data_IF_940518100580
#
_entry.id   IF_940518100580
#
_cell.length_a   1.000
_cell.length_b   1.000
_cell.length_c   1.000
_cell.angle_alpha   90.00
_cell.angle_beta   90.00
_cell.angle_gamma   90.00
#
_symmetry.space_group_name_H-M   'P 1'
#
loop_
_entity.id
_entity.type
_entity.pdbx_description
1 polymer ?
#
# COMPACT_ATOMS: atom_id res chain seq x y z
N UNK A 1 23.04 -10.29 8.41
CA UNK A 1 22.29 -9.87 8.81
C UNK A 1 21.55 -8.78 7.61
N UNK A 2 20.40 -9.21 7.04
CA UNK A 2 20.22 -8.16 5.97
C UNK A 2 19.68 -6.84 6.72
N UNK A 3 20.80 -5.91 6.34
CA UNK A 3 20.73 -4.50 6.96
C UNK A 3 19.02 -4.00 5.90
N UNK A 4 18.23 -3.23 6.48
CA UNK A 4 17.45 -2.67 6.06
C UNK A 4 17.00 -1.59 6.00
N UNK A 5 18.39 -0.83 5.46
CA UNK A 5 18.69 0.80 5.29
C UNK A 5 17.42 1.39 4.46
N UNK A 6 16.80 0.76 3.36
CA UNK A 6 16.05 1.67 2.39
C UNK A 6 14.03 1.09 2.59
N UNK A 7 14.03 -0.08 4.00
CA UNK A 7 12.89 -0.12 4.03
C UNK A 7 12.26 1.10 4.95
N UNK A 8 11.06 1.75 5.25
CA UNK A 8 10.81 2.45 6.21
C UNK A 8 9.19 1.54 6.63
N UNK A 9 8.62 1.54 7.87
CA UNK A 9 7.49 0.91 8.00
C UNK A 9 6.82 2.03 8.81
N UNK A 10 5.59 2.67 8.13
CA UNK A 10 4.96 3.21 7.98
C UNK A 10 4.04 3.23 9.61
N UNK A 11 4.04 2.36 9.54
CA UNK A 11 2.98 1.61 11.08
C UNK A 11 3.57 2.46 12.38
N UNK A 12 4.65 2.66 12.12
CA UNK A 12 5.99 3.45 13.50
C UNK A 12 5.63 4.37 13.00
N UNK A 13 5.23 5.59 12.23
CA UNK A 13 4.91 7.24 12.36
C UNK A 13 3.77 7.15 12.83
N UNK A 14 3.97 8.21 13.88
CA UNK A 14 2.70 9.04 14.86
C UNK A 14 1.85 9.74 13.91
N UNK A 15 2.05 9.62 12.35
CA UNK A 15 0.93 10.69 11.75
C UNK A 15 0.66 9.98 10.29
N UNK A 16 -0.32 10.12 9.73
CA UNK A 16 -0.71 10.59 8.17
C UNK A 16 -1.05 11.22 7.62
N UNK A 17 -1.30 11.43 6.21
CA UNK A 17 0.00 11.07 5.39
C UNK A 17 1.14 11.48 5.99
N UNK A 18 2.55 10.83 5.57
CA UNK A 18 3.76 11.05 6.16
C UNK A 18 4.36 12.26 5.85
N UNK A 19 5.23 12.68 6.71
CA UNK A 19 6.08 13.70 5.94
C UNK A 19 7.46 13.13 5.17
N UNK A 20 7.04 12.85 4.31
CA UNK A 20 8.50 12.74 3.49
C UNK A 20 9.68 13.70 2.88
N UNK A 21 9.84 14.99 4.00
CA UNK A 21 10.67 15.79 3.50
C UNK A 21 11.71 15.38 4.78
N UNK A 22 11.20 15.06 6.01
CA UNK A 22 11.35 15.06 7.11
C UNK A 22 12.34 13.06 7.23
N UNK A 23 11.53 12.58 6.36
CA UNK A 23 12.18 10.68 6.05
C UNK A 23 12.96 11.15 5.75
N UNK A 24 13.16 11.84 4.03
CA UNK A 24 14.50 12.03 3.29
C UNK A 24 15.31 13.19 3.83
N UNK A 25 15.18 13.68 4.94
CA UNK A 25 15.85 14.76 5.78
C UNK A 25 15.95 15.78 4.53
N UNK A 26 15.41 16.38 3.84
CA UNK A 26 15.49 17.39 2.58
C UNK A 26 14.31 17.66 1.65
N UNK A 27 14.18 18.87 1.53
CA UNK A 27 13.01 19.20 0.56
C UNK A 27 13.43 18.50 -1.05
N UNK A 28 12.80 17.85 -1.71
CA UNK A 28 12.42 17.19 -3.06
C UNK A 28 11.54 17.10 -3.73
N UNK A 29 11.56 16.95 -4.82
CA UNK A 29 10.23 16.17 -5.73
C UNK A 29 10.25 14.72 -5.63
N UNK A 30 9.43 14.36 -5.68
CA UNK A 30 8.76 12.79 -5.21
C UNK A 30 8.69 12.01 -6.07
N UNK A 31 8.99 11.19 -6.55
CA UNK A 31 8.87 9.75 -7.87
C UNK A 31 8.76 8.52 -7.04
N UNK A 32 7.29 8.11 -7.32
CA UNK A 32 6.69 6.62 -6.77
C UNK A 32 6.64 6.01 -7.73
N UNK A 33 6.86 4.11 -7.62
CA UNK A 33 6.99 3.37 -8.60
C UNK A 33 5.98 2.34 -7.91
N UNK A 34 4.94 2.00 -8.58
CA UNK A 34 4.14 1.09 -7.98
C UNK A 34 4.45 -0.30 -8.81
N UNK A 35 4.35 -1.34 -7.75
CA UNK A 35 5.45 -2.57 -8.62
C UNK A 35 6.64 -2.58 -8.90
N UNK A 36 7.40 -2.17 -8.13
CA UNK A 36 8.79 -2.45 -8.76
C UNK A 36 9.80 -3.22 -8.90
N UNK A 37 9.12 -4.51 -8.58
CA UNK A 37 9.63 -5.56 -8.86
C UNK A 37 11.03 -6.03 -8.12
N UNK A 38 11.90 -6.20 -9.13
CA UNK A 38 12.96 -6.52 -8.77
C UNK A 38 14.14 -4.83 -8.36
N UNK A 39 13.90 -4.16 -8.55
CA UNK A 39 13.90 -2.81 -8.67
C UNK A 39 14.98 -1.99 -9.25
N UNK A 40 15.50 -2.61 -10.57
CA UNK A 40 16.51 -2.17 -11.03
C UNK A 40 16.18 -0.73 -12.18
N UNK A 41 14.86 -0.54 -12.68
CA UNK A 41 14.20 0.46 -12.79
C UNK A 41 14.24 2.02 -12.00
N UNK A 42 13.72 1.44 -10.72
CA UNK A 42 14.37 2.12 -9.30
C UNK A 42 15.51 2.64 -9.09
N UNK A 43 16.10 1.58 -9.24
CA UNK A 43 17.60 2.16 -8.98
C UNK A 43 18.35 2.62 -9.86
N UNK A 44 18.00 3.10 -11.30
CA UNK A 44 19.05 3.39 -12.49
C UNK A 44 18.12 4.83 -12.59
N UNK A 45 16.60 5.02 -11.97
CA UNK A 45 15.85 6.14 -12.26
C UNK A 45 16.58 7.19 -10.72
N UNK A 46 16.74 6.45 -9.61
CA UNK A 46 17.20 7.44 -8.46
C UNK A 46 18.68 7.51 -8.54
N UNK A 47 19.39 6.94 -9.18
CA UNK A 47 21.10 7.11 -9.88
C UNK A 47 20.87 7.83 -10.62
N UNK A 48 20.08 8.14 -11.38
CA UNK A 48 20.32 9.52 -12.92
C UNK A 48 19.86 11.00 -12.52
N UNK A 49 18.91 10.64 -11.52
CA UNK A 49 18.35 11.91 -10.93
C UNK A 49 18.35 12.20 -9.58
N UNK A 50 19.55 12.44 -9.06
CA UNK A 50 19.59 12.28 -7.25
C UNK A 50 19.23 13.31 -7.01
N UNK A 51 18.60 14.15 -7.55
CA UNK A 51 17.64 16.09 -7.07
C UNK A 51 16.35 15.19 -7.05
N UNK A 52 16.22 14.31 -7.03
CA UNK A 52 14.48 13.51 -6.56
C UNK A 52 15.00 12.78 -5.43
N UNK A 53 13.48 12.46 -5.05
CA UNK A 53 13.37 11.40 -4.05
C UNK A 53 12.58 10.32 -4.40
N UNK A 54 12.97 9.30 -4.51
CA UNK A 54 12.11 7.99 -4.77
C UNK A 54 11.32 7.27 -3.90
N UNK A 55 10.27 6.49 -3.95
CA UNK A 55 9.29 5.73 -3.53
C UNK A 55 9.14 4.77 -3.86
N UNK A 56 9.47 3.46 -3.81
CA UNK A 56 8.95 1.81 -4.11
C UNK A 56 8.02 1.58 -3.43
N UNK A 57 6.85 0.99 -3.81
CA UNK A 57 5.95 -0.18 -3.12
C UNK A 57 6.13 -1.36 -4.30
N UNK A 58 6.13 -2.77 -3.25
CA UNK A 58 6.17 -3.72 -3.51
C UNK A 58 5.32 -5.09 -2.57
N UNK A 59 4.37 -5.92 -2.53
CA UNK A 59 4.13 -7.02 -1.69
C UNK A 59 5.42 -8.00 -1.96
N UNK A 60 6.23 -8.41 -3.28
CA UNK A 60 7.10 -9.87 -2.60
C UNK A 60 7.93 -9.23 -2.11
N UNK A 61 8.47 -10.47 -0.71
CA UNK A 61 9.46 -10.15 -0.04
C UNK A 61 10.75 -10.36 -0.14
N UNK A 62 10.92 -11.05 -1.46
CA UNK A 62 11.82 -11.80 -2.49
C UNK A 62 12.45 -10.33 -3.45
N UNK A 63 11.34 -9.86 -3.99
CA UNK A 63 11.63 -8.53 -4.55
C UNK A 63 12.12 -7.57 -4.05
N UNK A 64 11.68 -7.60 -3.09
CA UNK A 64 12.13 -6.25 -1.89
C UNK A 64 14.02 -6.38 -1.52
N UNK A 65 14.09 -7.23 -0.83
CA UNK A 65 15.18 -8.16 -0.50
C UNK A 65 16.59 -8.01 -1.79
N UNK A 66 16.16 -8.51 -3.01
CA UNK A 66 16.73 -8.09 -4.08
C UNK A 66 16.85 -6.70 -4.46
N UNK A 67 15.88 -5.68 -4.56
CA UNK A 67 16.11 -4.50 -4.73
C UNK A 67 16.94 -3.81 -3.42
N UNK A 68 16.87 -3.99 -2.18
CA UNK A 68 17.57 -3.67 -1.40
C UNK A 68 19.34 -3.80 -1.39
N UNK A 69 19.65 -4.88 -1.87
CA UNK A 69 20.86 -5.52 -2.44
C UNK A 69 21.44 -4.46 -3.58
N UNK A 70 20.81 -4.40 -4.41
CA UNK A 70 20.98 -3.33 -6.25
C UNK A 70 21.01 -2.24 -4.92
N UNK A 71 20.30 -0.98 -4.03
CA UNK A 71 20.87 0.06 -3.70
C UNK A 71 21.70 -0.01 -3.45
N UNK A 72 22.04 -0.35 -2.28
CA UNK A 72 23.50 -0.59 -1.03
C UNK A 72 24.30 -0.57 -2.35
N UNK A 73 24.54 -1.49 -3.00
CA UNK A 73 25.48 -1.85 -4.01
C UNK A 73 25.96 -0.23 -5.01
N UNK A 74 25.10 0.09 -5.41
CA UNK A 74 25.07 1.55 -6.24
C UNK A 74 24.95 3.10 -4.75
N UNK A 75 24.93 2.50 -3.54
CA UNK A 75 25.32 3.72 -2.15
C UNK A 75 24.21 4.68 -2.62
N UNK A 76 22.35 4.28 -3.10
CA UNK A 76 21.65 5.02 -3.20
C UNK A 76 21.44 5.66 -1.96
N UNK A 77 20.85 7.07 -1.58
CA UNK A 77 20.24 7.44 -0.40
C UNK A 77 18.83 8.56 -1.03
N UNK A 78 18.96 8.53 -1.96
CA UNK A 78 17.28 9.04 -1.98
C UNK A 78 16.31 7.99 -2.58
N UNK A 79 16.59 6.79 -2.07
CA UNK A 79 15.01 5.64 -2.42
C UNK A 79 14.58 5.19 -0.88
N UNK A 80 13.07 5.09 -0.91
CA UNK A 80 12.60 4.53 0.24
C UNK A 80 12.13 3.19 -0.49
N UNK A 81 11.92 2.23 0.13
CA UNK A 81 10.76 1.16 0.14
C UNK A 81 9.74 1.06 0.89
N UNK A 82 8.67 0.17 0.79
CA UNK A 82 7.62 0.28 1.40
C UNK A 82 6.92 -0.78 0.80
N UNK A 83 6.93 -2.08 1.74
CA UNK A 83 5.92 -3.34 1.83
C UNK A 83 4.73 -3.34 1.59
N UNK A 84 3.95 -3.11 0.65
CA UNK A 84 2.56 -2.72 0.81
C UNK A 84 1.91 -2.73 -0.90
N UNK A 85 0.43 -2.91 -0.95
CA UNK A 85 0.18 -2.91 -2.00
C UNK A 85 0.25 -1.26 -2.63
N UNK A 86 0.56 -0.97 -3.67
CA UNK A 86 0.78 0.70 -3.74
C UNK A 86 -0.17 1.36 -4.12
N UNK A 87 -1.38 0.69 -4.52
CA UNK A 87 -2.55 1.74 -4.88
C UNK A 87 -2.80 2.15 -3.36
N UNK A 88 -2.61 1.37 -2.06
CA UNK A 88 -3.11 1.99 -0.74
C UNK A 88 -1.81 2.74 -0.46
N UNK A 89 -0.55 1.80 -0.49
CA UNK A 89 0.20 2.81 -0.08
C UNK A 89 -0.04 4.67 -0.53
N UNK A 90 -0.16 4.25 -1.84
CA UNK A 90 -0.32 5.81 -2.45
C UNK A 90 -0.96 7.00 -2.02
N UNK A 91 -2.30 6.21 -1.43
CA UNK A 91 -3.51 7.15 -1.08
C UNK A 91 -3.64 7.53 0.36
N UNK A 92 -2.60 6.02 0.83
CA UNK A 92 -2.34 6.57 2.49
C UNK A 92 -1.18 7.41 2.72
N UNK A 93 -0.43 7.47 2.37
CA UNK A 93 0.91 7.83 3.26
C UNK A 93 1.79 9.03 2.27
N UNK A 94 0.69 9.49 0.96
CA UNK A 94 1.05 10.62 0.56
C UNK A 94 0.23 11.99 0.78
N UNK A 95 0.59 12.91 1.27
CA UNK A 95 -0.47 14.51 1.60
C UNK A 95 -0.57 14.62 -0.07
N UNK A 96 -1.75 15.35 -0.13
CA UNK A 96 -2.20 15.52 -1.86
C UNK A 96 -1.35 16.88 -2.06
N UNK A 97 -0.78 16.75 -3.82
CA UNK A 97 -0.37 17.52 -4.04
C UNK A 97 1.36 17.55 -3.89
N UNK A 98 1.91 16.01 -3.42
CA UNK A 98 2.99 15.76 -3.28
C UNK A 98 4.38 15.73 -4.08
N UNK A 99 3.27 14.58 -4.85
CA UNK A 99 3.75 13.94 -5.73
C UNK A 99 4.33 14.18 -7.25
N UNK A 100 5.27 14.28 -8.13
CA UNK A 100 6.06 14.52 -9.73
C UNK A 100 5.24 13.43 -10.41
N UNK A 101 5.08 12.26 -10.09
CA UNK A 101 5.46 11.50 -11.06
C UNK A 101 5.19 9.89 -10.45
N UNK A 102 4.27 9.21 -11.17
CA UNK A 102 4.12 7.69 -10.61
C UNK A 102 4.49 6.72 -11.66
N UNK A 103 5.04 5.74 -11.68
CA UNK A 103 5.52 5.08 -12.68
C UNK A 103 4.49 3.63 -11.80
N UNK A 104 4.08 3.09 -13.33
CA UNK A 104 3.44 1.54 -12.98
C UNK A 104 4.14 0.82 -14.20
N UNK A 105 4.70 -0.02 -14.22
CA UNK A 105 5.81 -0.93 -15.12
C UNK A 105 5.12 -1.87 -15.10
N UNK A 106 4.80 -2.62 -16.65
CA UNK A 106 3.98 -3.96 -16.51
C UNK A 106 3.07 -4.65 -15.46
N UNK A 107 2.28 -4.25 -15.29
CA UNK A 107 1.23 -4.85 -14.36
C UNK A 107 0.54 -5.42 -14.40
N UNK A 108 0.13 -7.14 -13.10
CA UNK A 108 -0.57 -8.08 -13.84
C UNK A 108 -2.10 -7.42 -14.39
N UNK A 109 -2.38 -7.48 -15.32
CA UNK A 109 -3.57 -7.24 -16.02
C UNK A 109 -4.80 -7.15 -15.84
N UNK A 110 -4.81 -8.58 -14.66
CA UNK A 110 -6.37 -8.68 -14.12
C UNK A 110 -7.48 -8.79 -15.25
N UNK A 111 -7.48 -10.15 -16.16
CA UNK A 111 -8.15 -9.99 -17.62
C UNK A 111 -10.00 -10.29 -16.91
N UNK A 112 -10.14 -11.09 -15.55
CA UNK A 112 -11.23 -11.36 -14.84
C UNK A 112 -11.96 -9.87 -14.83
N UNK A 113 -13.38 -10.17 -15.17
CA UNK A 113 -14.67 -9.15 -14.41
C UNK A 113 -14.96 -8.92 -13.35
N UNK A 114 -14.02 -10.01 -12.31
CA UNK A 114 -13.96 -9.81 -11.02
C UNK A 114 -13.04 -8.74 -10.46
N UNK A 115 -12.28 -8.73 -11.13
CA UNK A 115 -10.91 -7.84 -10.58
C UNK A 115 -10.37 -6.90 -11.00
N UNK A 116 -11.59 -6.12 -11.50
CA UNK A 116 -11.65 -4.69 -12.19
C UNK A 116 -11.27 -3.61 -11.14
N UNK A 117 -11.65 -3.73 -9.76
CA UNK A 117 -10.96 -3.35 -8.53
C UNK A 117 -9.54 -3.02 -8.32
N UNK A 118 -8.66 -3.88 -8.81
CA UNK A 118 -6.83 -4.26 -8.69
C UNK A 118 -6.39 -3.75 -9.82
N UNK A 119 -7.40 -3.46 -11.10
CA UNK A 119 -6.48 -2.53 -12.26
C UNK A 119 -6.26 -1.14 -11.48
N UNK A 120 -5.29 -0.35 -12.25
CA UNK A 120 -5.04 0.99 -12.28
C UNK A 120 -5.71 1.80 -12.97
N UNK A 121 -7.23 1.38 -14.03
CA UNK A 121 -8.22 2.12 -14.40
C UNK A 121 -9.43 2.14 -13.28
N UNK A 122 -9.08 1.24 -12.08
CA UNK A 122 -10.11 1.69 -11.12
C UNK A 122 -10.55 3.37 -10.78
N UNK A 123 -12.20 3.45 -10.62
CA UNK A 123 -11.87 4.88 -10.21
C UNK A 123 -11.37 5.14 -9.07
N UNK A 124 -11.25 4.72 -7.51
CA UNK A 124 -10.45 4.65 -6.79
C UNK A 124 -9.25 5.22 -6.88
N UNK A 125 -8.70 4.50 -7.54
CA UNK A 125 -7.14 4.11 -8.17
C UNK A 125 -6.69 6.41 -8.95
N UNK A 126 -7.94 6.07 -9.80
CA UNK A 126 -7.72 7.50 -10.61
C UNK A 126 -8.15 8.85 -9.96
N UNK A 127 -8.97 8.86 -8.84
CA UNK A 127 -9.57 9.38 -7.60
C UNK A 127 -7.66 9.98 -6.64
N UNK A 128 -7.88 8.58 -6.13
CA UNK A 128 -5.99 8.62 -5.50
C UNK A 128 -5.06 9.61 -6.56
N UNK A 129 -4.37 8.97 -7.28
CA UNK A 129 -3.66 9.98 -8.40
C UNK A 129 -3.83 11.38 -8.36
N UNK A 130 -5.40 11.54 -8.66
CA UNK A 130 -5.63 13.01 -8.63
C UNK A 130 -5.55 13.86 -7.54
N UNK A 131 -5.67 13.29 -6.39
CA UNK A 131 -5.12 13.77 -4.88
C UNK A 131 -3.77 13.94 -4.69
N UNK A 132 -2.98 12.88 -5.15
CA UNK A 132 -1.63 13.08 -4.60
C UNK A 132 -0.65 13.73 -5.85
N UNK A 133 -0.71 13.61 -7.21
CA UNK A 133 -0.18 14.23 -7.89
C UNK A 133 -0.18 15.72 -7.38
N UNK A 134 1.19 16.31 -7.81
CA UNK A 134 0.95 17.56 -8.08
C UNK A 134 0.49 18.21 -9.18
N UNK A 135 0.10 19.22 -9.22
CA UNK A 135 -0.39 19.80 -11.09
C UNK A 135 0.79 19.76 -11.59
N UNK A 136 0.02 19.41 -13.12
CA UNK A 136 1.08 19.06 -14.21
C UNK A 136 2.04 17.68 -13.90
N UNK A 137 1.93 17.52 -12.66
CA UNK A 137 2.08 15.82 -12.48
C UNK A 137 1.78 14.32 -13.20
N UNK A 138 2.17 13.55 -13.39
CA UNK A 138 1.90 12.76 -14.65
C UNK A 138 2.18 11.24 -13.57
N UNK A 139 0.85 10.80 -14.06
CA UNK A 139 1.42 8.71 -14.52
C UNK A 139 1.64 8.36 -15.69
N UNK A 140 3.01 7.45 -15.77
CA UNK A 140 3.62 7.14 -16.58
C UNK A 140 3.01 5.77 -16.83
N UNK A 141 2.70 5.23 -17.37
CA UNK A 141 2.07 3.84 -17.55
C UNK A 141 2.77 2.76 -18.58
N UNK A 142 3.57 1.47 -18.48
CA UNK A 142 3.55 0.64 -19.42
C UNK A 142 3.15 -0.78 -19.32
N UNK A 143 3.22 -1.21 -20.41
CA UNK A 143 2.91 -2.40 -20.59
C UNK A 143 2.25 -3.42 -21.87
N UNK A 144 2.56 -5.23 -21.55
CA UNK A 144 2.50 -5.32 -23.15
C UNK A 144 1.51 -5.75 -23.81
N UNK A 145 0.45 -5.28 -22.84
CA UNK A 145 -1.15 -5.85 -23.29
C UNK A 145 -1.83 -4.66 -24.01
N UNK A 146 -2.34 -4.78 -25.31
CA UNK A 146 -2.65 -4.21 -26.03
C UNK A 146 -4.48 -3.62 -25.76
N UNK A 147 -4.93 -5.03 -25.08
CA UNK A 147 -6.59 -4.19 -24.73
C UNK A 147 -5.98 -3.29 -23.18
N UNK A 148 -5.13 -3.70 -22.11
CA UNK A 148 -5.19 -2.80 -21.01
C UNK A 148 -4.27 -1.86 -21.17
N UNK A 149 -3.69 -1.16 -22.19
CA UNK A 149 -3.00 -0.30 -22.66
C UNK A 149 -4.16 0.71 -22.94
N UNK A 150 -5.65 0.48 -24.10
CA UNK A 150 -6.74 0.68 -24.45
C UNK A 150 -7.70 1.32 -23.32
N UNK A 151 -7.86 0.24 -22.57
CA UNK A 151 -8.78 0.47 -21.15
C UNK A 151 -8.04 1.84 -20.03
N UNK A 152 -6.74 1.63 -19.81
CA UNK A 152 -5.83 2.86 -19.41
C UNK A 152 -6.41 4.21 -20.14
N UNK A 153 -5.88 3.91 -21.44
CA UNK A 153 -6.39 5.30 -22.20
C UNK A 153 -7.40 5.71 -22.18
N UNK A 154 -8.67 5.03 -22.38
CA UNK A 154 -10.07 5.16 -22.08
C UNK A 154 -10.42 5.83 -20.67
N UNK A 155 -9.95 5.05 -19.48
CA UNK A 155 -10.31 5.24 -18.26
C UNK A 155 -9.72 6.83 -17.88
N UNK A 156 -8.35 7.63 -18.55
CA UNK A 156 -7.65 8.71 -18.07
C UNK A 156 -8.49 9.90 -18.75
N UNK A 157 -8.98 9.35 -20.09
CA UNK A 157 -9.64 10.35 -21.49
C UNK A 157 -10.70 10.58 -21.24
N UNK A 158 -11.71 9.98 -20.15
CA UNK A 158 -12.83 10.21 -19.88
C UNK A 158 -12.86 10.39 -18.08
N UNK A 159 -11.94 11.10 -17.71
CA UNK A 159 -11.36 11.10 -16.76
C UNK A 159 -11.20 12.95 -16.43
N UNK A 160 -12.31 13.43 -15.67
CA UNK A 160 -12.23 15.07 -15.94
C UNK A 160 -10.48 15.73 -14.99
N UNK A 161 -10.05 14.72 -14.53
CA UNK A 161 -8.58 14.90 -13.80
C UNK A 161 -7.33 14.84 -14.45
N UNK A 162 -7.54 14.55 -15.63
CA UNK A 162 -6.35 13.91 -16.46
C UNK A 162 -6.71 14.76 -17.80
N UNK A 163 -5.32 14.90 -18.53
CA UNK A 163 -5.45 14.97 -19.90
C UNK A 163 -4.24 13.55 -20.25
N UNK A 164 -4.52 12.69 -21.33
CA UNK A 164 -3.40 11.70 -21.59
C UNK A 164 -2.80 12.84 -22.89
N UNK A 165 -1.65 12.86 -22.87
CA UNK A 165 -0.36 13.80 -23.19
C UNK A 165 0.16 12.38 -24.35
N UNK A 166 -0.29 11.29 -23.75
CA UNK A 166 0.97 10.40 -24.88
C UNK A 166 -0.03 9.10 -24.88
N UNK A 167 -0.12 8.28 -26.07
CA UNK A 167 -0.02 6.87 -26.39
C UNK A 167 1.09 6.03 -27.28
N UNK A 168 2.29 5.60 -26.99
CA UNK A 168 3.01 5.30 -28.16
C UNK A 168 3.38 3.77 -27.77
N UNK A 169 3.68 3.17 -29.38
CA UNK A 169 3.32 1.73 -28.95
C UNK A 169 4.85 1.52 -29.61
N UNK A 170 6.20 0.45 -28.83
CA UNK A 170 7.13 -0.04 -28.66
C UNK A 170 8.05 1.76 -28.28
N UNK A 171 7.76 2.41 -27.37
CA UNK A 171 8.64 3.35 -27.00
C UNK A 171 10.02 3.32 -26.20
N UNK A 172 10.60 4.80 -26.59
CA UNK A 172 12.29 4.38 -25.44
C UNK A 172 12.28 5.24 -24.55
N UNK A 173 12.95 5.41 -23.74
CA UNK A 173 13.30 5.94 -22.83
C UNK A 173 14.31 5.56 -22.06
N UNK A 174 14.38 6.89 -21.57
CA UNK A 174 15.96 6.65 -20.65
C UNK A 174 16.57 5.49 -19.99
N UNK A 175 15.32 5.14 -18.96
CA UNK A 175 15.70 3.95 -18.57
C UNK A 175 14.71 2.98 -18.84
N UNK A 176 15.38 1.41 -19.48
CA UNK A 176 14.10 0.25 -20.05
C UNK A 176 14.19 -0.10 -18.63
N UNK A 177 13.13 -1.03 -18.45
CA UNK A 177 12.87 -1.86 -17.51
C UNK A 177 13.08 -3.37 -17.86
N UNK A 178 13.59 -4.32 -16.84
CA UNK A 178 13.65 -6.11 -17.57
C UNK A 178 12.66 -6.41 -18.94
N UNK A 179 11.76 -6.10 -18.06
CA UNK A 179 10.19 -6.39 -19.09
C UNK A 179 10.71 -5.88 -20.57
N UNK A 180 10.94 -4.65 -20.35
CA UNK A 180 10.83 -3.71 -22.05
C UNK A 180 12.02 -4.32 -22.85
N UNK A 181 13.16 -4.62 -21.85
CA UNK A 181 14.57 -5.43 -22.97
C UNK A 181 14.09 -6.88 -23.24
N UNK A 182 13.07 -7.84 -22.23
CA UNK A 182 13.18 -9.08 -23.12
C UNK A 182 12.04 -8.97 -24.16
N UNK A 183 11.04 -8.25 -23.94
CA UNK A 183 9.75 -7.80 -25.12
C UNK A 183 10.41 -7.36 -26.42
N UNK A 184 11.24 -6.52 -26.15
CA UNK A 184 12.04 -5.82 -27.42
C UNK A 184 12.53 -7.20 -28.17
N UNK A 185 13.59 -7.57 -27.27
CA UNK A 185 14.36 -9.08 -27.69
C UNK A 185 13.11 -9.92 -28.16
N UNK A 186 12.16 -10.13 -27.99
CA UNK A 186 10.96 -11.14 -28.58
C UNK A 186 10.13 -10.50 -29.63
N UNK A 187 10.48 -9.33 -30.24
CA UNK A 187 9.56 -8.44 -30.95
C UNK A 187 7.93 -8.26 -30.53
N UNK A 188 8.43 -8.42 -29.28
CA UNK A 188 6.64 -8.44 -28.82
C UNK A 188 6.61 -6.58 -28.61
N UNK A 189 5.02 -6.02 -28.83
CA UNK A 189 4.82 -5.09 -28.56
C UNK A 189 4.80 -4.52 -27.29
N UNK A 190 5.23 -3.06 -26.77
CA UNK A 190 4.89 -2.52 -25.70
C UNK A 190 4.41 -0.98 -26.09
N UNK A 191 3.42 -0.73 -25.05
CA UNK A 191 2.49 0.51 -25.08
C UNK A 191 2.81 1.46 -23.61
N UNK A 192 3.25 2.73 -23.97
CA UNK A 192 3.13 3.71 -23.42
C UNK A 192 2.52 4.56 -23.52
N UNK A 193 1.51 4.75 -21.93
CA UNK A 193 0.63 5.96 -22.08
C UNK A 193 1.20 6.79 -20.54
N UNK A 194 0.95 8.00 -20.75
CA UNK A 194 1.43 9.27 -20.28
C UNK A 194 0.10 9.93 -20.20
N UNK A 195 -0.26 10.16 -18.99
CA UNK A 195 -1.65 11.15 -17.94
C UNK A 195 -1.27 12.12 -17.49
N UNK A 196 -1.51 13.31 -17.37
CA UNK A 196 -0.73 14.46 -16.75
C UNK A 196 -2.24 15.12 -15.98
N UNK A 197 -1.94 15.29 -14.93
CA UNK A 197 -3.03 15.84 -13.78
C UNK A 197 -3.33 17.63 -14.21
N UNK A 198 -4.39 17.71 -14.71
CA UNK A 198 -5.03 19.16 -14.81
C UNK A 198 -5.63 19.80 -14.08
N UNK A 199 -6.64 18.52 -13.22
CA UNK A 199 -7.44 19.02 -12.26
C UNK A 199 -7.32 18.51 -10.74
N UNK A 200 -7.63 19.15 -10.16
CA UNK A 200 -7.17 18.83 -8.57
C UNK A 200 -8.44 17.69 -7.82
N UNK A 201 -8.28 16.19 -7.45
CA UNK A 201 -9.17 15.47 -6.99
C UNK A 201 -8.78 15.75 -5.39
N UNK A 202 -9.87 14.68 -4.65
CA UNK A 202 -9.52 14.99 -3.41
C UNK A 202 -9.85 13.11 -3.27
N UNK A 203 -9.36 12.71 -2.06
CA UNK A 203 -9.53 11.42 -1.85
C UNK A 203 -9.55 11.46 -0.13
N UNK A 204 -10.50 10.24 0.25
CA UNK A 204 -10.76 10.25 1.45
C UNK A 204 -9.88 8.79 1.63
N UNK A 205 -8.97 9.13 3.05
CA UNK A 205 -8.28 8.59 3.72
C UNK A 205 -8.48 7.42 5.28
N UNK A 206 -8.24 6.06 5.19
CA UNK A 206 -8.24 5.09 6.09
C UNK A 206 -7.61 5.68 7.49
N UNK A 207 -6.25 5.91 7.07
CA UNK A 207 -5.14 6.54 8.12
C UNK A 207 -4.81 7.64 8.37
N UNK A 208 -5.55 8.93 7.95
CA UNK A 208 -5.76 10.72 8.08
C UNK A 208 -6.32 10.51 9.36
N UNK A 209 -4.75 11.43 10.33
CA UNK A 209 -4.68 11.67 11.63
C UNK A 209 -3.40 10.91 12.39
N UNK A 210 -4.00 11.39 13.66
CA UNK A 210 -3.08 9.97 14.40
C UNK A 210 -3.40 8.91 14.48
N UNK A 211 -1.78 8.36 14.44
CA UNK A 211 -1.55 6.79 14.48
C UNK A 211 -1.60 6.49 16.01
N UNK A 212 -2.68 6.50 16.58
CA UNK A 212 -2.71 6.04 17.87
C UNK A 212 -3.78 4.40 18.11
N UNK A 213 -2.30 4.01 18.84
CA UNK A 213 -3.08 2.47 19.29
C UNK A 213 -3.96 2.70 20.31
N UNK A 214 -5.49 1.96 20.20
CA UNK A 214 -6.33 1.96 21.26
C UNK A 214 -6.27 0.58 21.95
N UNK A 215 -5.47 0.09 23.13
CA UNK A 215 -5.80 -0.76 23.66
C UNK A 215 -7.27 -0.89 24.23
N UNK A 216 -7.79 -2.01 24.42
CA UNK A 216 -9.20 -1.97 25.10
C UNK A 216 -8.94 -2.72 26.46
N UNK A 217 -9.29 -2.06 27.63
CA UNK A 217 -9.64 -2.16 29.11
C UNK A 217 -10.87 -2.58 29.85
N UNK A 218 -11.06 -3.97 30.29
CA UNK A 218 -12.76 -4.25 30.67
C UNK A 218 -12.43 -5.03 32.01
N UNK A 219 -12.74 -4.72 32.48
CA UNK A 219 -13.32 -6.23 33.71
C UNK A 219 -14.53 -7.08 34.01
N UNK A 220 -14.32 -8.13 34.28
CA UNK A 220 -15.32 -9.61 34.14
C UNK A 220 -14.02 -10.39 34.44
N UNK A 221 -14.89 -12.10 34.02
CA UNK A 221 -14.72 -13.09 33.65
C UNK A 221 -14.37 -13.43 32.53
N UNK A 222 -13.13 -13.87 32.33
CA UNK A 222 -13.15 -14.64 30.83
C UNK A 222 -13.24 -15.76 30.75
N UNK A 223 -13.77 -16.66 30.34
CA UNK A 223 -13.64 -17.93 30.12
C UNK A 223 -12.72 -18.58 29.29
N UNK A 224 -12.19 -20.23 29.20
CA UNK A 224 -11.67 -20.05 27.91
C UNK A 224 -12.79 -20.41 26.79
N UNK A 225 -13.87 -21.10 27.22
CA UNK A 225 -14.99 -22.02 26.72
C UNK A 225 -15.86 -20.45 25.32
N UNK A 226 -15.73 -19.05 26.17
CA UNK A 226 -16.01 -18.12 25.77
C UNK A 226 -14.86 -17.28 24.80
N UNK A 227 -13.68 -17.11 24.89
CA UNK A 227 -12.64 -16.86 23.96
C UNK A 227 -13.08 -18.14 22.81
N UNK A 228 -13.05 -19.81 23.07
CA UNK A 228 -13.03 -20.39 21.68
C UNK A 228 -14.33 -20.51 20.88
N UNK A 229 -15.66 -19.86 21.48
CA UNK A 229 -16.21 -19.92 20.73
C UNK A 229 -16.88 -18.17 19.69
N UNK A 230 -15.51 -17.28 19.92
CA UNK A 230 -15.37 -16.69 19.14
C UNK A 230 -14.70 -17.02 17.48
N UNK A 231 -13.71 -18.19 17.48
CA UNK A 231 -13.09 -18.84 16.69
C UNK A 231 -14.12 -19.32 15.32
N UNK A 232 -13.84 -18.62 14.25
CA UNK A 232 -14.79 -18.56 13.12
C UNK A 232 -15.93 -17.53 12.70
N UNK A 233 -16.20 -17.00 13.92
CA UNK A 233 -17.44 -16.14 13.81
C UNK A 233 -17.14 -14.43 13.20
N UNK A 234 -17.88 -14.23 12.15
CA UNK A 234 -17.57 -13.43 11.13
C UNK A 234 -18.50 -12.01 11.73
N UNK A 235 -17.91 -10.67 11.65
CA UNK A 235 -18.48 -9.12 12.12
C UNK A 235 -18.26 -8.43 11.24
N UNK A 236 -19.60 -8.06 11.00
CA UNK A 236 -19.83 -7.17 9.68
C UNK A 236 -20.51 -5.97 10.14
N UNK A 237 -19.94 -4.61 9.74
CA UNK A 237 -20.48 -3.44 10.10
C UNK A 237 -20.48 -2.28 9.25
N UNK A 238 -21.39 -2.05 8.46
CA UNK A 238 -20.98 -1.00 7.26
C UNK A 238 -20.13 -1.66 6.65
N UNK A 239 -19.24 -0.60 5.74
CA UNK A 239 -17.83 -1.26 5.03
C UNK A 239 -16.87 -1.94 5.39
N UNK A 240 -16.75 -2.52 6.61
CA UNK A 240 -16.01 -3.10 7.86
C UNK A 240 -16.18 -4.73 7.97
N UNK A 241 -15.16 -5.35 8.16
CA UNK A 241 -15.54 -6.95 8.02
C UNK A 241 -14.51 -7.09 8.90
N UNK A 242 -14.53 -7.97 9.65
CA UNK A 242 -13.28 -9.31 10.17
C UNK A 242 -14.08 -9.92 10.97
N UNK A 243 -12.62 -11.48 11.29
CA UNK A 243 -13.22 -12.75 11.47
C UNK A 243 -12.14 -12.56 12.10
N UNK A 244 -12.48 -13.43 13.81
CA UNK A 244 -11.42 -14.23 14.51
C UNK A 244 -11.00 -15.75 13.71
N UNK A 245 -10.13 -15.89 13.27
CA UNK A 245 -9.36 -16.84 12.46
C UNK A 245 -9.27 -18.48 13.86
N UNK A 246 -8.85 -17.99 14.49
CA UNK A 246 -8.07 -18.71 15.85
C UNK A 246 -7.70 -18.34 17.00
N UNK A 247 -8.02 -18.79 17.83
CA UNK A 247 -7.76 -18.38 19.42
C UNK A 247 -6.56 -19.84 19.88
N UNK A 248 -5.71 -19.50 20.79
CA UNK A 248 -4.97 -19.85 20.96
C UNK A 248 -4.16 -19.78 22.69
N UNK A 249 -4.06 -20.40 23.05
CA UNK A 249 -3.37 -20.38 24.60
C UNK A 249 -2.19 -21.22 25.15
N UNK A 250 -1.54 -19.76 25.57
CA UNK A 250 -0.42 -20.49 25.99
C UNK A 250 0.45 -19.25 27.27
N UNK A 251 0.29 -19.63 28.40
CA UNK A 251 0.19 -18.50 29.21
C UNK A 251 -0.32 -17.08 28.73
N UNK A 252 -1.03 -16.71 28.17
CA UNK A 252 -2.13 -15.81 28.06
C UNK A 252 -2.99 -16.53 27.00
N UNK A 253 -3.72 -15.52 26.32
CA UNK A 253 -4.51 -15.59 25.01
C UNK A 253 -4.31 -14.76 24.08
N UNK A 254 -4.00 -15.35 22.95
CA UNK A 254 -3.75 -14.53 21.58
C UNK A 254 -4.78 -15.05 20.51
N UNK A 255 -5.57 -13.84 20.05
CA UNK A 255 -6.19 -14.32 18.59
C UNK A 255 -5.59 -13.47 17.14
N UNK A 256 -5.96 -14.85 16.38
CA UNK A 256 -5.55 -14.33 14.71
C UNK A 256 -6.30 -13.75 14.54
N UNK A 257 -6.46 -12.58 13.58
CA UNK A 257 -8.02 -11.50 13.28
C UNK A 257 -7.30 -11.66 11.85
N UNK A 258 -8.79 -11.60 11.11
CA UNK A 258 -8.39 -10.64 9.93
C UNK A 258 -9.64 -10.28 9.73
N UNK A 259 -8.91 -8.30 8.85
CA UNK A 259 -10.05 -7.52 9.00
C UNK A 259 -9.65 -6.99 7.32
N UNK A 260 -10.63 -6.50 6.96
CA UNK A 260 -10.76 -5.71 5.69
C UNK A 260 -11.65 -4.72 6.07
N UNK A 261 -11.24 -3.23 5.48
CA UNK A 261 -12.10 -2.16 5.84
C UNK A 261 -12.28 -2.00 4.41
N UNK A 262 -12.85 -0.51 4.08
CA UNK A 262 -13.31 -0.10 2.25
C UNK A 262 -12.08 0.06 1.48
N UNK A 263 -12.41 -0.77 0.18
CA UNK A 263 -11.30 -0.83 -1.02
C UNK A 263 -10.78 -2.33 -0.70
N UNK A 264 -11.47 -2.94 -0.18
CA UNK A 264 -11.08 -3.93 0.19
C UNK A 264 -9.66 -4.50 0.27
N UNK A 265 -9.16 -3.84 1.71
CA UNK A 265 -7.40 -3.49 1.85
C UNK A 265 -7.60 -4.68 3.31
N UNK A 266 -7.06 -5.51 3.27
CA UNK A 266 -7.43 -6.87 4.29
C UNK A 266 -5.79 -7.01 4.78
N UNK A 267 -5.95 -7.01 6.04
CA UNK A 267 -4.86 -7.45 6.94
C UNK A 267 -4.95 -8.69 7.86
N UNK A 268 -3.76 -9.23 7.95
CA UNK A 268 -3.83 -10.45 9.63
C UNK A 268 -2.87 -9.62 10.38
N UNK A 269 -3.62 -10.02 11.25
CA UNK A 269 -2.39 -9.21 13.16
C UNK A 269 -3.17 -10.47 14.10
N UNK A 270 -2.96 -10.16 15.07
CA UNK A 270 -2.98 -11.31 16.51
C UNK A 270 -3.28 -9.80 17.39
N UNK A 271 -3.94 -10.56 18.08
CA UNK A 271 -4.46 -9.80 19.33
C UNK A 271 -3.84 -10.16 20.56
N UNK A 272 -3.26 -9.71 21.56
CA UNK A 272 -2.59 -10.39 22.89
C UNK A 272 -4.05 -9.67 23.93
N UNK A 273 -4.59 -10.97 24.67
CA UNK A 273 -5.66 -10.55 25.44
C UNK A 273 -4.90 -11.20 26.86
N UNK A 274 -4.25 -10.37 28.03
CA UNK A 274 -3.71 -10.98 29.69
C UNK A 274 -4.85 -9.62 30.54
N UNK A 275 -4.73 -10.65 31.54
CA UNK A 275 -5.65 -10.29 32.66
C UNK A 275 -5.02 -10.66 34.14
N UNK A 276 -5.41 -9.36 35.56
CA UNK A 276 -4.81 -9.82 36.41
C UNK A 276 -6.31 -9.26 37.25
N UNK A 277 -6.24 -9.96 38.55
CA UNK A 277 -7.33 -9.83 38.84
C UNK A 277 -9.00 -9.42 38.55
N UNK A 278 -9.49 -10.31 37.51
CA UNK A 278 -10.49 -9.33 37.15
C UNK A 278 -10.42 -8.32 36.18
N UNK A 279 -8.74 -8.02 36.11
CA UNK A 279 -9.03 -6.84 34.68
C UNK A 279 -8.68 -7.09 33.91
N UNK A 280 -8.96 -6.96 32.89
CA UNK A 280 -8.31 -7.46 31.26
C UNK A 280 -7.91 -6.55 30.39
N UNK A 281 -6.71 -6.88 30.02
CA UNK A 281 -6.27 -5.78 28.78
C UNK A 281 -6.24 -6.99 27.48
N UNK A 282 -6.68 -5.95 26.63
CA UNK A 282 -6.96 -6.71 24.89
C UNK A 282 -6.26 -5.47 24.36
N UNK A 283 -5.16 -6.20 23.68
CA UNK A 283 -4.17 -5.01 22.58
C UNK A 283 -3.77 -5.75 21.28
N UNK A 284 -3.26 -5.24 20.38
CA UNK A 284 -2.31 -5.20 19.46
C UNK A 284 -1.27 -6.32 20.20
N UNK A 285 -0.65 -7.21 19.48
CA UNK A 285 0.42 -8.27 19.59
C UNK A 285 1.52 -7.22 19.23
N UNK A 286 2.77 -7.08 19.65
CA UNK A 286 3.74 -6.70 18.83
C UNK A 286 4.47 -7.09 17.72
N UNK A 287 4.17 -8.08 17.30
CA UNK A 287 4.86 -8.66 16.13
C UNK A 287 4.08 -8.81 14.99
N UNK A 288 2.95 -8.54 15.30
CA UNK A 288 1.77 -7.94 13.93
C UNK A 288 2.29 -6.84 13.02
N UNK A 289 2.05 -5.73 13.60
CA UNK A 289 2.50 -4.49 13.57
C UNK A 289 1.79 -3.94 12.37
N UNK A 290 0.02 -4.20 13.27
CA UNK A 290 -0.83 -4.13 11.12
C UNK A 290 -1.31 -2.34 11.21
N UNK A 291 -2.02 -1.83 9.95
CA UNK A 291 -1.86 -0.62 9.72
C UNK A 291 -3.18 -0.27 10.80
N UNK A 292 -3.00 1.10 11.76
CA UNK A 292 -4.30 0.98 12.78
C UNK A 292 -5.63 1.21 11.58
N UNK A 293 -5.93 0.81 10.89
CA UNK A 293 -7.16 1.25 10.49
C UNK A 293 -7.95 1.30 11.13
N UNK A 294 -9.24 1.98 10.65
CA UNK A 294 -10.54 1.88 11.48
C UNK A 294 -11.50 0.10 11.64
N UNK A 295 -11.28 -0.73 10.42
CA UNK A 295 -11.85 -2.03 10.89
C UNK A 295 -10.54 -2.84 12.54
N UNK A 296 -9.59 -2.16 12.54
CA UNK A 296 -8.90 -3.10 14.09
C UNK A 296 -9.30 -2.11 14.71
N UNK A 297 -9.65 -0.93 14.77
CA UNK A 297 -10.07 -0.27 15.95
C UNK A 297 -11.10 -0.92 16.21
N UNK A 298 -12.16 -0.75 15.27
CA UNK A 298 -13.60 -1.39 15.93
C UNK A 298 -13.02 -2.79 16.44
N UNK A 299 -12.48 -3.96 15.38
CA UNK A 299 -12.33 -5.29 16.17
C UNK A 299 -12.00 -5.20 17.63
N UNK A 300 -10.92 -4.55 17.78
CA UNK A 300 -11.10 -4.40 19.26
C UNK A 300 -11.71 -3.79 20.48
N UNK A 301 -12.43 -3.31 20.00
CA UNK A 301 -13.82 -2.96 20.84
C UNK A 301 -14.71 -4.28 20.94
N UNK A 302 -15.25 -4.45 19.63
CA UNK A 302 -15.96 -5.26 19.25
C UNK A 302 -16.12 -6.55 20.30
N UNK A 303 -14.53 -7.32 19.95
CA UNK A 303 -14.22 -8.48 21.31
C UNK A 303 -14.36 -8.56 22.17
N UNK A 304 -13.68 -7.13 22.84
CA UNK A 304 -13.78 -6.79 24.17
C UNK A 304 -15.94 -6.25 24.53
N UNK A 305 -16.13 -6.28 24.25
CA UNK A 305 -17.69 -6.31 24.04
C UNK A 305 -18.22 -7.51 24.13
N UNK A 306 -17.90 -8.49 23.08
CA UNK A 306 -18.26 -10.10 23.17
C UNK A 306 -17.80 -10.88 24.15
N UNK A 307 -16.73 -10.27 25.08
CA UNK A 307 -16.18 -10.99 26.20
C UNK A 307 -16.46 -10.47 27.36
N UNK A 308 -17.49 -9.54 27.41
CA UNK A 308 -18.36 -8.96 28.60
C UNK A 308 -19.47 -9.50 28.74
N UNK A 309 -20.26 -9.37 27.48
CA UNK A 309 -21.72 -10.07 27.63
C UNK A 309 -22.09 -11.63 28.13
#
# INVERSE_FOLDING_TARGET
MVVVDYEIKPQSFPFFPLDWSQIFGRESKIVVEIGFGNGEFLAEMARKHPEKDFVGFEVSITSFVKAQKKFKNYGLKNVKLVKVDGRFGLRELFPDNSVEKVYVNFPCPWPKKGHENRRITSHDFIQTLSAVLEMDGTLEFATDEEWYAKEVHEAFDTSEYFVVDSFVENFQREVETRYERKWKSQGKRTFLIIARKVKHGTVKRLLEGENTVAHVTFEGTVSWEKLKSLEGKVFKNKNKVFVVKRVYRDGGYLLKVISTDEGDFRQIYYLDLSGKNGRWVLKLDDGSDPYRTPAIKWSLRKIAEELTT
#
